data_IF_714976732391
#
_entry.id   IF_714976732391
#
_cell.length_a   1.000
_cell.length_b   1.000
_cell.length_c   1.000
_cell.angle_alpha   90.00
_cell.angle_beta   90.00
_cell.angle_gamma   90.00
#
_symmetry.space_group_name_H-M   'P 1'
#
loop_
_entity.id
_entity.type
_entity.pdbx_description
1 polymer ?
#
# COMPACT_ATOMS: atom_id res chain seq x y z
N UNK A 1 50.40 19.73 -9.88
CA UNK A 1 49.39 21.04 -9.36
C UNK A 1 48.51 20.38 -10.78
N UNK A 2 47.48 20.34 -9.71
CA UNK A 2 46.88 20.32 -8.80
C UNK A 2 45.93 18.94 -8.22
N UNK A 3 46.26 19.00 -6.82
CA UNK A 3 45.74 18.58 -6.00
C UNK A 3 44.20 18.62 -5.52
N UNK A 4 43.24 17.16 -5.87
CA UNK A 4 42.13 17.62 -5.19
C UNK A 4 41.57 15.92 -5.02
N UNK A 5 41.92 16.36 -3.66
CA UNK A 5 41.57 15.09 -2.86
C UNK A 5 40.48 15.73 -1.66
N UNK A 6 38.94 15.26 -2.35
CA UNK A 6 38.07 15.56 -1.91
C UNK A 6 37.72 14.43 -0.98
N UNK A 7 37.50 14.42 0.35
CA UNK A 7 37.26 13.75 1.21
C UNK A 7 36.28 12.37 0.90
N UNK A 8 36.50 10.76 1.18
CA UNK A 8 36.14 9.82 1.17
C UNK A 8 35.06 10.17 2.87
N UNK A 9 34.02 10.69 2.91
CA UNK A 9 33.53 11.27 4.33
C UNK A 9 32.48 9.62 4.79
N UNK A 10 33.16 8.42 5.17
CA UNK A 10 32.06 7.91 5.90
C UNK A 10 30.80 8.16 6.44
N UNK A 11 29.76 7.60 5.86
CA UNK A 11 28.42 8.41 5.70
C UNK A 11 27.86 6.98 6.90
N UNK A 12 27.21 7.66 8.58
CA UNK A 12 26.93 6.99 8.82
C UNK A 12 25.38 5.92 7.93
N UNK A 13 24.75 4.98 9.04
CA UNK A 13 24.23 4.20 9.06
C UNK A 13 22.78 4.66 9.09
N UNK A 14 22.40 6.02 9.65
CA UNK A 14 21.56 7.05 10.19
C UNK A 14 21.52 8.04 8.66
N UNK A 15 22.43 8.37 8.19
CA UNK A 15 22.45 9.11 7.44
C UNK A 15 22.42 8.75 6.19
N UNK A 16 22.79 7.74 5.88
CA UNK A 16 22.04 6.45 5.03
C UNK A 16 20.26 6.47 4.54
N UNK A 17 20.06 6.14 5.55
CA UNK A 17 18.50 6.14 5.94
C UNK A 17 17.72 7.52 5.27
N UNK A 18 18.24 8.84 5.74
CA UNK A 18 17.53 10.26 5.32
C UNK A 18 18.15 10.34 4.16
N UNK A 19 18.89 9.79 3.74
CA UNK A 19 19.07 10.12 1.80
C UNK A 19 18.59 9.02 1.39
N UNK A 20 18.50 7.89 1.62
CA UNK A 20 16.97 7.03 0.64
C UNK A 20 16.07 7.52 0.58
N UNK A 21 15.46 8.04 2.08
CA UNK A 21 14.33 9.00 1.91
C UNK A 21 14.16 10.41 1.27
N UNK A 22 14.88 10.91 1.20
CA UNK A 22 15.32 11.87 0.43
C UNK A 22 15.12 11.72 -1.48
N UNK A 23 15.87 10.67 -1.66
CA UNK A 23 15.57 9.97 -3.22
C UNK A 23 14.04 9.11 -3.29
N UNK A 24 13.90 8.66 -2.18
CA UNK A 24 12.55 8.17 -2.60
C UNK A 24 11.16 9.35 -2.81
N UNK A 25 11.26 10.76 -1.76
CA UNK A 25 10.75 11.41 -1.85
C UNK A 25 10.78 12.44 -3.46
N UNK A 26 12.07 12.46 -4.28
CA UNK A 26 12.42 12.83 -5.65
C UNK A 26 11.87 12.08 -6.55
N UNK A 27 11.67 10.78 -6.36
CA UNK A 27 10.81 9.89 -7.64
C UNK A 27 9.03 10.23 -7.70
N UNK A 28 8.94 10.37 -6.32
CA UNK A 28 7.58 10.88 -6.02
C UNK A 28 7.16 12.38 -6.30
N UNK A 29 7.96 13.15 -6.72
CA UNK A 29 7.59 14.44 -7.20
C UNK A 29 7.75 14.63 -9.03
N UNK A 30 8.27 13.22 -9.47
CA UNK A 30 8.44 12.64 -10.75
C UNK A 30 9.51 13.76 -11.37
N UNK A 31 10.89 14.01 -10.41
CA UNK A 31 11.80 14.74 -11.37
C UNK A 31 12.53 13.44 -11.83
N UNK A 32 12.47 12.39 -11.52
CA UNK A 32 13.06 11.17 -12.42
C UNK A 32 12.14 10.20 -12.96
N UNK A 33 11.72 9.54 -14.26
CA UNK A 33 10.64 8.92 -14.74
C UNK A 33 11.64 7.47 -14.70
N UNK A 34 10.32 6.85 -14.48
CA UNK A 34 10.93 5.62 -14.08
C UNK A 34 10.14 5.00 -14.67
N UNK A 35 8.60 5.01 -15.12
CA UNK A 35 7.73 3.99 -15.76
C UNK A 35 7.45 5.00 -17.17
N UNK A 36 7.36 4.06 -18.04
CA UNK A 36 6.68 4.76 -19.67
C UNK A 36 5.92 4.38 -20.00
N UNK A 37 4.97 4.84 -21.08
CA UNK A 37 3.95 4.68 -21.85
C UNK A 37 3.66 3.03 -22.11
N UNK A 38 4.79 2.53 -22.24
CA UNK A 38 4.80 0.89 -22.48
C UNK A 38 4.20 -0.01 -21.30
N UNK A 39 3.80 0.45 -19.85
CA UNK A 39 4.11 -0.13 -19.47
C UNK A 39 5.40 -1.06 -18.90
N UNK A 40 6.57 -0.75 -19.43
CA UNK A 40 7.76 -0.38 -19.43
C UNK A 40 8.60 0.43 -18.37
N UNK A 41 9.63 -0.25 -17.46
CA UNK A 41 10.29 0.79 -16.26
C UNK A 41 11.56 1.00 -16.77
N UNK A 42 12.32 2.20 -16.32
CA UNK A 42 14.11 2.43 -16.43
C UNK A 42 14.37 2.53 -15.09
N UNK A 43 15.86 2.54 -14.87
CA UNK A 43 16.23 2.55 -13.78
C UNK A 43 17.02 3.89 -14.17
N UNK A 44 16.30 5.22 -13.47
CA UNK A 44 16.97 6.44 -13.30
C UNK A 44 18.09 6.90 -13.32
N UNK A 45 18.62 5.93 -12.17
CA UNK A 45 20.14 5.89 -11.91
C UNK A 45 21.72 5.16 -12.38
N UNK A 46 20.78 4.15 -13.32
CA UNK A 46 21.69 3.55 -14.59
C UNK A 46 21.82 4.02 -15.80
N UNK A 47 21.92 5.23 -16.54
CA UNK A 47 22.18 5.68 -17.60
C UNK A 47 22.63 4.57 -18.68
N UNK A 48 23.89 4.56 -17.80
CA UNK A 48 25.02 3.94 -18.87
C UNK A 48 25.34 2.35 -18.88
N UNK A 49 24.84 1.68 -18.46
CA UNK A 49 25.10 0.12 -18.73
C UNK A 49 23.70 -0.81 -18.70
N UNK A 50 23.70 -0.79 -20.74
CA UNK A 50 22.63 -1.09 -21.43
C UNK A 50 21.19 -0.50 -21.38
N UNK A 51 20.72 -0.15 -21.98
CA UNK A 51 19.12 0.74 -22.18
C UNK A 51 18.36 -0.66 -21.89
N UNK A 52 18.12 -0.95 -21.43
CA UNK A 52 17.13 -2.14 -21.05
C UNK A 52 15.86 -1.56 -20.52
N UNK A 53 14.67 -1.37 -21.21
CA UNK A 53 13.67 -1.85 -20.80
C UNK A 53 13.17 -2.65 -19.95
N UNK A 54 13.23 -2.33 -18.49
CA UNK A 54 12.57 -3.46 -17.47
C UNK A 54 10.97 -3.95 -17.66
N UNK A 55 10.69 -5.00 -17.09
CA UNK A 55 9.42 -5.23 -16.18
C UNK A 55 9.46 -4.86 -14.93
N UNK A 56 8.43 -4.65 -14.33
CA UNK A 56 8.25 -4.26 -12.57
C UNK A 56 9.41 -5.23 -11.77
N UNK A 57 9.05 -6.39 -11.78
CA UNK A 57 9.78 -7.21 -11.31
C UNK A 57 11.61 -7.27 -11.44
N UNK A 58 11.41 -7.26 -12.83
CA UNK A 58 13.25 -7.35 -13.10
C UNK A 58 13.64 -5.95 -12.84
N UNK A 59 13.33 -4.54 -12.89
CA UNK A 59 13.90 -3.52 -12.13
C UNK A 59 13.66 -3.53 -10.91
N UNK A 60 12.82 -4.31 -10.34
CA UNK A 60 12.85 -4.04 -8.60
C UNK A 60 13.63 -4.83 -8.16
N UNK A 61 14.30 -6.02 -8.87
CA UNK A 61 15.23 -6.77 -8.26
C UNK A 61 16.27 -6.45 -8.88
N UNK A 62 17.07 -5.68 -10.13
CA UNK A 62 18.14 -4.88 -9.97
C UNK A 62 18.50 -4.04 -9.09
N UNK A 63 17.03 -2.91 -8.70
CA UNK A 63 17.35 -1.91 -8.03
C UNK A 63 17.62 -2.80 -6.38
N UNK A 64 17.41 -3.66 -6.27
CA UNK A 64 17.60 -4.42 -4.73
C UNK A 64 19.21 -5.18 -4.58
N UNK A 65 19.79 -5.54 -6.02
CA UNK A 65 21.02 -6.22 -5.96
C UNK A 65 21.57 -5.27 -5.78
N UNK A 66 21.81 -3.89 -6.43
CA UNK A 66 22.46 -2.77 -6.25
C UNK A 66 22.76 -2.13 -4.97
N UNK A 67 21.25 -2.10 -4.02
CA UNK A 67 21.06 -1.57 -3.14
C UNK A 67 21.90 -2.53 -1.79
N UNK A 68 21.97 -4.03 -2.21
CA UNK A 68 22.53 -4.95 -1.44
C UNK A 68 23.95 -5.36 -1.62
N UNK A 69 24.83 -4.14 -2.54
CA UNK A 69 26.09 -4.81 -3.17
C UNK A 69 26.95 -4.50 -2.00
N UNK A 70 28.44 -5.32 -1.87
CA UNK A 70 29.17 -5.28 -1.08
C UNK A 70 30.03 -4.19 -1.38
N UNK A 71 30.70 -3.65 -0.23
CA UNK A 71 31.69 -2.53 0.33
C UNK A 71 32.25 -1.47 -0.90
N UNK A 72 31.91 0.47 -0.07
CA UNK A 72 32.77 1.02 -0.64
C UNK A 72 33.20 1.58 -2.23
N UNK A 73 31.99 1.21 -2.84
CA UNK A 73 31.73 2.25 -3.90
C UNK A 73 30.57 2.64 -4.07
N UNK A 74 30.64 4.67 -3.80
CA UNK A 74 29.51 4.68 -3.78
C UNK A 74 27.85 4.61 -2.95
N UNK A 75 27.85 5.03 -1.23
CA UNK A 75 26.84 4.90 -0.99
C UNK A 75 25.86 5.47 -1.20
N UNK A 76 25.87 6.88 -2.08
CA UNK A 76 24.76 7.41 -2.50
C UNK A 76 24.58 6.64 -3.42
N UNK A 77 25.03 5.89 -4.26
CA UNK A 77 24.77 5.09 -5.54
C UNK A 77 23.61 4.10 -5.21
N UNK A 78 23.87 3.73 -3.11
CA UNK A 78 22.89 2.88 -2.81
C UNK A 78 21.97 2.89 -2.65
N UNK A 79 21.85 4.53 -1.69
CA UNK A 79 21.10 5.02 -1.05
C UNK A 79 19.69 5.45 -2.56
N UNK A 80 20.08 5.72 -3.46
CA UNK A 80 19.19 6.30 -4.46
C UNK A 80 18.61 4.66 -5.06
N UNK A 81 18.87 3.57 -5.20
CA UNK A 81 18.70 2.55 -5.68
C UNK A 81 17.89 1.69 -4.44
N UNK A 82 17.87 1.65 -3.40
CA UNK A 82 17.22 1.63 -2.12
C UNK A 82 15.86 2.36 -2.38
N UNK A 83 16.24 4.03 -1.96
CA UNK A 83 15.21 4.67 -2.57
C UNK A 83 14.01 3.92 -3.22
N UNK A 84 14.85 4.24 -5.15
CA UNK A 84 14.19 3.45 -6.12
C UNK A 84 13.36 1.90 -5.66
N UNK A 85 13.58 1.15 -4.80
CA UNK A 85 13.20 -0.03 -4.31
C UNK A 85 11.92 0.30 -3.39
N UNK A 86 11.68 1.27 -2.82
CA UNK A 86 10.66 2.16 -1.89
C UNK A 86 9.71 2.66 -2.42
N UNK A 87 9.94 3.27 -3.51
CA UNK A 87 9.04 4.08 -4.39
C UNK A 87 8.59 3.03 -5.36
N UNK A 88 9.20 1.52 -5.82
CA UNK A 88 7.95 0.74 -6.76
C UNK A 88 7.63 0.10 -6.13
N UNK A 89 7.71 -0.45 -4.60
CA UNK A 89 7.31 -0.77 -3.46
C UNK A 89 5.84 -0.47 -3.36
N UNK A 90 5.85 0.96 -2.89
CA UNK A 90 4.60 1.48 -2.08
C UNK A 90 3.81 2.66 -3.04
N UNK A 91 4.59 3.01 -4.08
CA UNK A 91 3.71 3.75 -5.00
C UNK A 91 3.47 3.27 -5.97
N UNK A 92 4.47 3.15 -7.01
CA UNK A 92 4.24 1.71 -8.00
C UNK A 92 3.83 0.54 -8.56
N UNK A 93 3.86 -0.03 -7.31
CA UNK A 93 2.96 -1.26 -7.17
C UNK A 93 1.37 -0.83 -7.05
N UNK A 94 1.47 0.05 -6.23
CA UNK A 94 -0.32 0.93 -5.58
C UNK A 94 -1.00 1.19 -7.35
N UNK A 95 -0.12 2.03 -8.17
CA UNK A 95 -0.65 2.35 -9.58
C UNK A 95 -0.32 1.63 -10.65
N UNK A 96 0.13 0.27 -10.56
CA UNK A 96 0.10 -0.88 -11.19
C UNK A 96 -1.08 -1.54 -10.92
N UNK A 97 -1.42 -1.63 -9.62
CA UNK A 97 -2.37 -2.40 -9.10
C UNK A 97 -3.68 -1.47 -9.37
N UNK A 98 -4.00 0.07 -9.75
CA UNK A 98 -5.10 0.57 -9.69
C UNK A 98 -5.09 0.37 -10.94
N UNK A 99 -3.96 0.92 -12.25
CA UNK A 99 -4.11 0.76 -13.28
C UNK A 99 -5.17 -0.64 -13.64
N UNK A 100 -4.51 -1.67 -13.66
CA UNK A 100 -5.01 -3.15 -13.77
C UNK A 100 -5.95 -3.43 -12.92
N UNK A 101 -6.81 -2.32 -11.35
CA UNK A 101 -8.01 -2.35 -11.42
C UNK A 101 -8.62 -1.40 -11.84
N UNK A 102 -8.25 -0.82 -12.81
CA UNK A 102 -9.19 -0.31 -13.43
C UNK A 102 -10.43 -0.93 -14.88
N UNK A 103 -9.11 -2.00 -15.04
CA UNK A 103 -9.23 -2.96 -16.13
C UNK A 103 -10.31 -3.72 -15.37
N UNK A 104 -10.14 -4.32 -14.68
CA UNK A 104 -10.79 -4.77 -14.05
C UNK A 104 -12.28 -4.80 -13.33
N UNK A 105 -12.12 -3.36 -13.07
CA UNK A 105 -13.75 -2.77 -12.65
C UNK A 105 -14.59 -2.37 -13.92
N UNK A 106 -14.06 -2.41 -14.77
CA UNK A 106 -14.74 -1.97 -16.05
C UNK A 106 -15.45 -3.42 -16.95
N UNK A 107 -14.57 -4.43 -16.79
CA UNK A 107 -15.26 -5.86 -17.23
C UNK A 107 -16.09 -5.98 -15.74
N UNK A 108 -16.08 -5.76 -14.52
CA UNK A 108 -17.31 -6.32 -13.41
C UNK A 108 -18.25 -5.27 -13.44
N UNK A 109 -18.24 -3.94 -14.17
CA UNK A 109 -19.00 -3.55 -14.43
C UNK A 109 -20.48 -3.80 -15.09
N UNK A 110 -20.09 -5.14 -15.35
CA UNK A 110 -21.73 -5.29 -15.58
C UNK A 110 -22.45 -6.22 -14.44
N UNK A 111 -21.83 -5.87 -13.50
CA UNK A 111 -22.16 -6.65 -11.75
C UNK A 111 -22.07 -5.59 -11.05
N UNK A 112 -22.49 -4.15 -11.13
CA UNK A 112 -22.36 -3.12 -9.93
C UNK A 112 -23.34 -3.27 -8.56
N UNK A 113 -23.69 -4.12 -8.51
CA UNK A 113 -24.66 -5.37 -7.41
C UNK A 113 -24.18 -6.46 -7.00
N UNK A 114 -22.77 -6.95 -7.16
CA UNK A 114 -22.43 -7.78 -6.58
C UNK A 114 -22.10 -7.23 -4.98
N UNK A 115 -22.65 -7.99 -4.25
CA UNK A 115 -22.07 -7.98 -3.12
C UNK A 115 -21.43 -8.97 -2.65
N UNK A 116 -20.05 -8.54 -2.06
CA UNK A 116 -19.16 -9.08 -1.46
C UNK A 116 -19.10 -9.71 0.11
N UNK A 117 -18.23 -10.43 0.22
CA UNK A 117 -18.03 -10.38 1.95
C UNK A 117 -17.07 -9.43 1.88
N UNK A 118 -17.13 -8.69 3.24
CA UNK A 118 -16.31 -7.65 4.09
C UNK A 118 -16.15 -8.12 5.21
N UNK A 119 -14.62 -7.78 5.34
CA UNK A 119 -13.75 -7.86 4.30
C UNK A 119 -13.22 -8.66 3.67
N UNK A 120 -12.69 -8.77 2.28
CA UNK A 120 -12.67 -9.64 1.23
C UNK A 120 -12.12 -10.57 2.17
N UNK A 121 -13.37 -11.53 1.29
CA UNK A 121 -12.51 -13.28 1.87
C UNK A 121 -12.90 -13.92 0.48
N UNK A 122 -11.59 -14.72 0.51
CA UNK A 122 -11.55 -15.95 -0.74
C UNK A 122 -11.66 -17.16 -0.13
N UNK A 123 -12.08 -18.26 -0.66
CA UNK A 123 -12.74 -19.47 -0.48
C UNK A 123 -11.72 -20.64 -1.36
N UNK A 124 -11.46 -21.26 -0.42
CA UNK A 124 -10.41 -22.57 -1.12
C UNK A 124 -11.43 -24.36 -0.56
N UNK A 125 -12.02 -24.99 -1.72
CA UNK A 125 -12.49 -25.70 -1.72
C UNK A 125 -11.50 -26.98 -2.21
N UNK A 126 -11.51 -28.08 -1.55
CA UNK A 126 -11.25 -29.26 -1.85
C UNK A 126 -9.82 -29.45 -0.89
N UNK A 127 -9.92 -28.64 -0.01
CA UNK A 127 -8.59 -28.68 0.76
C UNK A 127 -8.24 -29.87 2.03
N UNK A 128 -7.38 -30.57 1.43
CA UNK A 128 -6.65 -31.42 2.50
C UNK A 128 -5.64 -31.12 3.71
N UNK A 129 -5.77 -32.51 4.60
CA UNK A 129 -4.63 -31.70 5.89
C UNK A 129 -3.33 -31.47 5.44
N UNK A 130 -2.98 -31.94 4.27
CA UNK A 130 -1.53 -31.92 3.71
C UNK A 130 -1.33 -30.29 3.85
N UNK A 131 -2.18 -29.99 2.40
CA UNK A 131 -2.42 -28.78 1.80
C UNK A 131 -2.38 -27.85 2.85
N UNK A 132 -3.12 -27.66 3.81
CA UNK A 132 -3.17 -27.03 4.70
C UNK A 132 -2.26 -26.77 5.24
N UNK A 133 -0.86 -27.19 5.94
CA UNK A 133 0.00 -26.66 6.64
C UNK A 133 1.02 -25.67 5.47
N UNK A 134 0.65 -25.64 4.21
CA UNK A 134 1.41 -24.79 3.09
C UNK A 134 0.78 -23.87 2.62
N UNK A 135 -0.44 -23.71 2.00
CA UNK A 135 -1.96 -23.28 1.88
C UNK A 135 -1.24 -21.57 2.24
N UNK A 136 -1.09 -21.18 3.17
CA UNK A 136 -0.73 -19.28 3.62
C UNK A 136 0.92 -19.22 2.37
N UNK A 137 1.38 -20.15 3.09
CA UNK A 137 2.70 -19.77 2.16
C UNK A 137 2.61 -19.82 0.52
N UNK A 138 2.27 -20.83 0.35
CA UNK A 138 1.99 -20.91 -1.19
C UNK A 138 1.13 -19.58 -2.12
N UNK A 139 0.27 -19.11 -0.92
CA UNK A 139 -0.66 -18.05 -1.99
C UNK A 139 0.52 -16.92 -1.24
N UNK A 140 0.96 -16.85 0.04
CA UNK A 140 2.20 -15.69 -0.15
C UNK A 140 3.15 -15.84 -1.04
N UNK A 141 3.88 -17.10 -1.91
CA UNK A 141 4.66 -16.89 -2.77
C UNK A 141 3.96 -16.44 -4.30
N UNK A 142 2.83 -16.57 -4.44
CA UNK A 142 2.12 -16.84 -5.72
C UNK A 142 1.48 -15.05 -5.97
N UNK A 143 1.68 -13.90 -4.62
CA UNK A 143 1.99 -12.53 -4.75
C UNK A 143 0.16 -12.38 -3.69
N UNK A 144 -0.53 -13.35 -3.62
CA UNK A 144 -1.89 -12.79 -3.01
C UNK A 144 -1.66 -12.12 -1.39
N UNK A 145 -0.78 -12.77 -0.53
CA UNK A 145 -0.60 -12.12 0.68
C UNK A 145 -1.69 -11.90 1.60
N UNK A 146 -1.69 -13.30 1.87
CA UNK A 146 -3.55 -13.21 2.73
C UNK A 146 -2.98 -12.79 4.27
N UNK A 147 -4.00 -11.81 4.90
CA UNK A 147 -4.05 -11.65 6.24
C UNK A 147 -4.15 -12.84 7.22
N UNK A 148 -4.80 -13.73 6.85
CA UNK A 148 -4.84 -15.23 7.46
C UNK A 148 -5.54 -16.16 6.51
N UNK A 149 -5.51 -17.31 6.82
CA UNK A 149 -5.72 -18.63 6.23
C UNK A 149 -6.43 -19.33 7.31
N UNK A 150 -7.65 -19.42 7.41
CA UNK A 150 -8.58 -20.22 8.39
C UNK A 150 -8.90 -21.65 8.00
N UNK A 151 -8.87 -23.00 7.98
CA UNK A 151 -9.44 -24.22 7.29
C UNK A 151 -10.62 -24.09 8.45
N UNK A 152 -11.47 -25.05 7.61
CA UNK A 152 -13.21 -25.06 7.79
C UNK A 152 -13.10 -26.38 8.58
N UNK A 153 -13.09 -27.12 9.68
CA UNK A 153 -12.52 -28.42 10.01
C UNK A 153 -13.72 -29.08 9.45
N UNK A 154 -14.51 -29.26 9.18
CA UNK A 154 -15.76 -30.17 8.43
C UNK A 154 -16.26 -29.49 6.76
N UNK A 155 -16.30 -30.45 6.28
CA UNK A 155 -16.20 -29.89 4.38
C UNK A 155 -15.14 -29.60 3.30
N UNK A 156 -13.67 -29.37 3.77
CA UNK A 156 -12.63 -29.27 2.94
C UNK A 156 -12.74 -28.12 2.27
N UNK A 157 -13.54 -26.61 3.52
CA UNK A 157 -12.84 -25.72 2.90
C UNK A 157 -11.82 -24.89 3.82
N UNK A 158 -11.52 -24.05 3.22
CA UNK A 158 -10.51 -22.69 4.16
C UNK A 158 -10.68 -21.64 3.40
N UNK A 159 -11.11 -20.49 4.58
CA UNK A 159 -11.32 -18.93 4.17
C UNK A 159 -10.10 -18.22 4.30
N UNK A 160 -9.89 -17.50 3.00
CA UNK A 160 -8.40 -16.71 3.31
C UNK A 160 -9.08 -15.21 3.20
N UNK A 161 -8.58 -14.72 4.04
CA UNK A 161 -8.80 -13.23 4.38
C UNK A 161 -7.53 -12.63 3.40
N UNK A 162 -8.18 -11.57 3.37
CA UNK A 162 -7.28 -10.41 2.60
C UNK A 162 -7.44 -8.79 3.47
N UNK A 163 -6.45 -7.92 2.85
CA UNK A 163 -6.53 -6.91 3.84
C UNK A 163 -8.10 -6.27 3.62
N UNK A 164 -8.22 -5.37 4.43
CA UNK A 164 -9.73 -4.28 4.49
C UNK A 164 -8.89 -2.93 3.90
N UNK A 165 -8.44 -3.32 2.56
CA UNK A 165 -8.47 -1.83 1.54
C UNK A 165 -8.32 -2.14 0.47
N UNK A 166 -8.11 -1.21 -0.79
CA UNK A 166 -8.13 -1.70 -2.28
C UNK A 166 -7.25 -2.95 -2.77
N UNK A 167 -6.08 -2.86 -1.89
CA UNK A 167 -4.80 -3.62 -2.48
C UNK A 167 -5.46 -4.85 -2.35
N UNK A 168 -6.32 -5.10 -1.11
CA UNK A 168 -6.68 -6.49 -0.54
C UNK A 168 -7.67 -7.27 -1.38
N UNK A 169 -8.58 -5.73 -1.89
CA UNK A 169 -9.72 -5.72 -3.10
C UNK A 169 -8.91 -6.87 -3.85
N UNK A 170 -8.20 -6.25 -5.04
CA UNK A 170 -7.66 -6.73 -6.23
C UNK A 170 -6.54 -7.95 -6.03
N UNK A 171 -6.44 -8.54 -4.42
CA UNK A 171 -5.70 -9.79 -4.37
C UNK A 171 -6.70 -10.61 -4.57
N UNK A 172 -7.66 -9.95 -3.47
CA UNK A 172 -9.11 -11.25 -3.98
C UNK A 172 -9.44 -11.02 -5.08
N UNK A 173 -9.56 -10.02 -6.15
CA UNK A 173 -9.75 -10.62 -7.56
C UNK A 173 -9.11 -11.39 -8.52
N UNK A 174 -8.00 -11.17 -8.13
CA UNK A 174 -6.57 -11.87 -8.93
C UNK A 174 -6.57 -13.44 -7.99
N UNK A 175 -6.31 -13.53 -7.16
CA UNK A 175 -6.78 -14.95 -6.57
C UNK A 175 -7.91 -15.51 -7.33
N UNK A 176 -9.62 -15.31 -7.63
CA UNK A 176 -10.03 -15.46 -7.97
C UNK A 176 -9.88 -16.17 -9.55
N UNK A 177 -9.55 -14.94 -10.45
CA UNK A 177 -8.69 -15.08 -11.35
C UNK A 177 -8.04 -16.04 -11.75
N UNK A 178 -6.84 -16.65 -11.29
CA UNK A 178 -5.93 -17.46 -11.32
C UNK A 178 -6.52 -19.01 -11.30
N UNK A 179 -7.66 -19.18 -10.50
CA UNK A 179 -8.49 -20.27 -10.11
C UNK A 179 -9.19 -20.15 -11.78
N UNK A 180 -10.28 -19.52 -11.99
CA UNK A 180 -10.43 -19.76 -13.02
C UNK A 180 -9.76 -19.73 -14.61
N UNK A 181 -8.75 -19.81 -14.58
CA UNK A 181 -7.80 -19.55 -15.64
C UNK A 181 -7.85 -21.02 -15.57
N UNK A 182 -7.19 -21.52 -14.71
CA UNK A 182 -6.94 -22.58 -14.70
C UNK A 182 -8.36 -23.97 -14.70
N UNK A 183 -9.41 -23.49 -15.08
CA UNK A 183 -10.75 -24.19 -14.59
C UNK A 183 -10.58 -25.07 -13.37
N UNK A 184 -10.22 -23.94 -12.33
CA UNK A 184 -10.86 -24.42 -10.68
C UNK A 184 -11.58 -23.08 -10.07
N UNK A 185 -12.06 -22.30 -10.89
CA UNK A 185 -13.22 -21.15 -10.36
C UNK A 185 -14.24 -22.25 -9.67
N UNK A 186 -15.38 -21.52 -9.17
CA UNK A 186 -16.67 -21.42 -8.53
C UNK A 186 -17.38 -22.68 -9.67
N UNK A 187 -17.54 -22.10 -10.55
CA UNK A 187 -18.12 -23.02 -11.93
C UNK A 187 -17.78 -24.46 -12.04
N UNK A 188 -16.62 -24.60 -12.31
CA UNK A 188 -15.62 -25.66 -12.33
C UNK A 188 -15.95 -26.62 -10.96
N UNK A 189 -15.67 -26.12 -9.97
CA UNK A 189 -15.67 -27.08 -8.76
C UNK A 189 -17.19 -27.78 -8.62
N UNK A 190 -18.46 -27.21 -8.98
CA UNK A 190 -19.60 -27.49 -9.31
C UNK A 190 -20.42 -28.54 -10.48
N UNK A 191 -19.66 -27.94 -11.51
CA UNK A 191 -20.12 -28.82 -12.81
C UNK A 191 -19.79 -30.19 -13.56
N UNK A 192 -18.43 -30.66 -12.91
CA UNK A 192 -17.99 -32.09 -12.68
C UNK A 192 -17.41 -32.68 -11.48
N UNK A 193 -16.79 -34.18 -11.90
CA UNK A 193 -16.41 -35.19 -10.58
C UNK A 193 -15.32 -34.06 -10.10
N UNK A 194 -15.15 -34.05 -8.90
CA UNK A 194 -14.19 -33.79 -8.31
C UNK A 194 -12.51 -33.89 -8.30
N UNK A 195 -11.66 -33.86 -9.24
CA UNK A 195 -10.38 -34.53 -8.97
C UNK A 195 -9.74 -34.51 -7.70
N UNK A 196 -9.00 -35.84 -7.12
CA UNK A 196 -8.52 -35.73 -6.18
C UNK A 196 -6.89 -34.86 -6.25
N UNK A 197 -7.26 -33.98 -5.21
CA UNK A 197 -5.46 -32.91 -5.05
C UNK A 197 -5.76 -31.71 -5.64
N UNK A 198 -6.93 -31.50 -6.47
CA UNK A 198 -7.11 -30.29 -7.31
C UNK A 198 -7.89 -29.18 -6.29
N UNK A 199 -6.96 -27.52 -5.71
CA UNK A 199 -7.89 -26.94 -5.27
C UNK A 199 -8.30 -26.12 -6.24
N UNK A 200 -10.18 -25.78 -5.56
CA UNK A 200 -10.88 -24.41 -6.27
C UNK A 200 -11.23 -23.37 -5.28
N UNK A 201 -10.65 -22.29 -6.13
CA UNK A 201 -11.17 -20.73 -5.48
C UNK A 201 -11.79 -20.00 -6.06
N UNK A 202 -12.48 -18.83 -5.32
CA UNK A 202 -13.31 -17.82 -5.78
C UNK A 202 -13.21 -16.98 -4.76
N UNK A 203 -13.68 -15.71 -4.89
CA UNK A 203 -13.95 -14.67 -3.90
C UNK A 203 -15.43 -14.92 -3.24
N UNK A 204 -15.74 -14.81 -1.63
CA UNK A 204 -16.53 -15.37 -1.24
C UNK A 204 -17.95 -14.15 -1.95
N UNK A 205 -19.02 -14.54 -2.35
CA UNK A 205 -20.23 -13.40 -2.57
C UNK A 205 -21.75 -13.75 -1.82
N UNK A 206 -22.00 -13.09 -2.31
CA UNK A 206 -23.77 -13.42 -1.52
C UNK A 206 -24.35 -14.59 -1.54
N UNK A 207 -24.02 -15.45 -2.26
CA UNK A 207 -24.69 -17.05 -1.90
C UNK A 207 -23.24 -18.00 -1.42
N UNK A 208 -22.25 -18.07 -1.17
CA UNK A 208 -21.49 -18.14 -0.18
C UNK A 208 -21.68 -17.89 1.37
N UNK A 209 -22.17 -16.40 1.24
CA UNK A 209 -22.61 -15.39 2.42
C UNK A 209 -23.78 -16.69 3.03
N UNK A 210 -24.66 -16.84 2.22
CA UNK A 210 -26.43 -16.98 2.55
C UNK A 210 -26.09 -18.49 2.77
N UNK A 211 -25.10 -19.31 2.39
CA UNK A 211 -25.39 -20.77 2.39
C UNK A 211 -25.23 -21.32 3.69
N UNK A 212 -26.17 -22.37 4.30
CA UNK A 212 -26.22 -23.19 5.20
C UNK A 212 -25.18 -23.94 5.55
N UNK A 213 -24.80 -24.05 6.43
CA UNK A 213 -23.58 -24.68 7.10
C UNK A 213 -22.03 -23.83 7.69
N UNK A 214 -21.25 -24.52 7.65
CA UNK A 214 -20.40 -23.86 8.46
C UNK A 214 -19.71 -22.85 7.93
N UNK A 215 -19.84 -23.15 6.41
CA UNK A 215 -18.99 -21.92 5.54
C UNK A 215 -19.47 -20.70 5.42
N UNK A 216 -20.89 -20.55 5.25
CA UNK A 216 -21.73 -19.55 5.58
C UNK A 216 -22.15 -19.14 7.19
N UNK A 217 -22.14 -19.82 8.39
CA UNK A 217 -21.96 -19.45 9.59
C UNK A 217 -20.48 -18.44 9.65
N UNK A 218 -19.63 -18.70 9.23
CA UNK A 218 -17.95 -18.24 9.43
C UNK A 218 -18.03 -16.87 8.95
N UNK A 219 -18.85 -17.02 7.43
CA UNK A 219 -18.99 -15.57 6.75
C UNK A 219 -19.84 -14.75 7.33
N UNK A 220 -20.65 -15.34 8.16
CA UNK A 220 -21.82 -14.19 8.90
C UNK A 220 -21.51 -13.73 9.88
N UNK A 221 -20.22 -14.53 10.77
CA UNK A 221 -19.81 -14.63 12.00
C UNK A 221 -18.45 -13.41 11.73
N UNK A 222 -17.62 -13.18 10.55
CA UNK A 222 -16.57 -12.28 10.58
C UNK A 222 -16.73 -11.57 9.35
N UNK A 223 -17.60 -11.25 8.74
CA UNK A 223 -17.57 -10.08 7.51
C UNK A 223 -19.61 -9.35 7.63
N UNK A 224 -19.40 -8.53 6.49
CA UNK A 224 -20.93 -8.06 5.99
C UNK A 224 -20.89 -8.21 4.45
N UNK A 225 -22.27 -8.35 3.75
CA UNK A 225 -22.16 -8.31 2.50
C UNK A 225 -22.30 -5.92 2.25
N UNK A 226 -21.58 -6.10 1.08
CA UNK A 226 -21.55 -4.70 0.84
C UNK A 226 -21.06 -4.93 -0.78
N UNK A 227 -21.21 -3.57 -1.48
CA UNK A 227 -20.40 -3.24 -3.21
C UNK A 227 -19.29 -3.07 -2.62
N UNK A 228 -18.77 -2.93 -4.29
CA UNK A 228 -17.83 -1.97 -4.06
C UNK A 228 -18.15 -0.50 -4.18
N UNK A 229 -19.57 0.09 -4.72
CA UNK A 229 -19.46 1.17 -4.18
C UNK A 229 -20.38 1.86 -3.21
N UNK A 230 -20.34 0.85 -2.44
CA UNK A 230 -21.07 1.08 -0.41
C UNK A 230 -19.44 1.50 -0.47
N UNK A 231 -18.56 0.73 -0.62
CA UNK A 231 -17.23 0.45 0.43
C UNK A 231 -16.26 2.37 -0.29
N UNK A 232 -16.43 2.37 -1.53
CA UNK A 232 -15.93 3.93 -2.03
C UNK A 232 -16.86 5.11 -1.17
N UNK A 233 -18.05 4.90 -1.10
CA UNK A 233 -18.66 5.91 -0.29
C UNK A 233 -18.59 6.15 1.05
N UNK A 234 -18.14 4.89 1.41
CA UNK A 234 -17.70 4.83 3.09
C UNK A 234 -16.47 6.03 2.86
N UNK A 235 -15.47 5.40 2.36
CA UNK A 235 -13.90 5.44 2.41
C UNK A 235 -13.95 7.50 2.18
N UNK A 236 -14.57 7.60 0.88
CA UNK A 236 -14.94 9.11 0.92
C UNK A 236 -15.24 9.78 1.54
N UNK A 237 -16.66 9.48 2.49
CA UNK A 237 -17.37 10.48 3.89
C UNK A 237 -15.86 10.17 4.95
N UNK A 238 -15.22 9.02 5.08
CA UNK A 238 -13.88 9.05 6.12
C UNK A 238 -13.27 10.27 6.09
N UNK A 239 -12.67 10.02 4.72
CA UNK A 239 -11.73 10.94 4.00
C UNK A 239 -12.21 12.57 4.52
N UNK A 240 -13.17 12.69 4.06
CA UNK A 240 -13.74 13.98 4.03
C UNK A 240 -13.81 14.32 5.48
N UNK A 241 -14.18 13.81 6.31
CA UNK A 241 -14.36 13.81 7.91
C UNK A 241 -12.91 13.96 8.22
N UNK A 242 -11.44 13.31 8.16
CA UNK A 242 -10.40 13.72 8.13
C UNK A 242 -9.85 15.20 7.77
N UNK A 243 -10.21 15.20 6.31
CA UNK A 243 -9.70 16.52 6.40
C UNK A 243 -10.26 17.73 7.15
N UNK A 244 -11.90 17.67 7.40
CA UNK A 244 -12.70 18.99 8.20
C UNK A 244 -11.94 19.36 9.27
N UNK A 245 -11.56 17.70 9.80
CA UNK A 245 -10.99 17.53 11.08
C UNK A 245 -9.76 18.52 11.29
N UNK A 246 -8.91 18.05 9.95
CA UNK A 246 -7.44 18.33 10.21
C UNK A 246 -7.60 20.51 10.15
N UNK A 247 -8.29 20.69 8.70
CA UNK A 247 -8.53 21.80 8.73
C UNK A 247 -9.02 23.03 9.62
N UNK A 248 -10.13 22.37 10.83
CA UNK A 248 -10.56 22.89 11.72
C UNK A 248 -9.57 23.06 12.75
N UNK A 249 -8.27 22.05 13.32
CA UNK A 249 -7.43 22.24 13.88
C UNK A 249 -6.20 23.18 13.48
N UNK A 250 -6.15 23.47 11.87
CA UNK A 250 -5.23 24.49 11.76
C UNK A 250 -6.00 25.44 11.53
N UNK A 251 -7.08 25.98 11.28
CA UNK A 251 -7.98 27.49 11.63
C UNK A 251 -7.56 27.69 13.00
N UNK A 252 -7.85 26.40 13.96
CA UNK A 252 -7.75 27.12 15.22
C UNK A 252 -6.67 27.65 16.03
N UNK A 253 -5.00 26.83 15.54
CA UNK A 253 -3.70 27.31 15.08
C UNK A 253 -3.64 28.16 14.78
N UNK A 254 -4.28 28.68 13.53
CA UNK A 254 -3.47 30.05 13.11
C UNK A 254 -4.46 31.12 13.90
N UNK A 255 -5.48 31.24 14.41
CA UNK A 255 -5.97 32.05 15.36
C UNK A 255 -5.60 32.49 16.76
N UNK A 256 -5.08 31.30 16.83
CA UNK A 256 -4.24 31.50 18.33
C UNK A 256 -2.43 31.65 18.03
N UNK A 257 -2.09 31.76 17.06
CA UNK A 257 -0.93 32.54 16.38
C UNK A 257 -1.06 34.25 16.46
N UNK A 258 -2.18 34.22 15.23
CA UNK A 258 -2.53 35.56 15.20
C UNK A 258 -2.87 36.65 17.07
N UNK A 259 -3.03 35.77 17.91
CA UNK A 259 -3.91 36.47 18.90
C UNK A 259 -2.55 36.78 19.37
N UNK A 260 -1.20 35.76 19.90
CA UNK A 260 -0.40 36.05 20.22
C UNK A 260 1.18 37.22 19.05
N UNK A 261 0.47 37.41 18.12
CA UNK A 261 1.53 38.05 17.48
C UNK A 261 0.44 39.80 17.72
N UNK A 262 -0.86 39.84 17.64
CA UNK A 262 -1.33 41.00 18.55
C UNK A 262 -0.94 41.18 19.55
N UNK A 263 -0.38 40.41 20.35
CA UNK A 263 -0.56 40.31 21.86
C UNK A 263 0.94 41.18 22.16
N UNK A 264 1.86 40.69 21.24
CA UNK A 264 3.34 40.94 21.03
C UNK A 264 3.57 42.37 20.72
N UNK A 265 2.60 43.51 20.34
CA UNK A 265 2.83 44.59 20.50
C UNK A 265 2.16 45.75 21.02
N UNK A 266 1.68 45.27 22.61
CA UNK A 266 1.47 46.70 23.43
C UNK A 266 2.88 47.16 23.43
N UNK A 267 3.62 48.59 23.35
CA UNK A 267 4.41 49.06 23.92
C UNK A 267 3.98 49.06 26.07
N UNK A 268 4.94 49.24 26.64
CA UNK A 268 5.07 49.19 28.04
C UNK A 268 4.47 50.96 28.50
N UNK A 269 3.14 51.32 28.72
CA UNK A 269 2.99 52.72 29.28
C UNK A 269 4.14 53.20 30.56
N UNK A 270 4.38 54.01 29.31
CA UNK A 270 5.62 54.77 30.24
C UNK A 270 5.14 55.95 31.29
N UNK A 271 5.44 55.30 32.34
CA UNK A 271 4.87 56.07 34.05
C UNK A 271 6.03 56.84 33.73
N UNK A 272 5.45 58.32 34.00
CA UNK A 272 6.09 59.47 33.59
C UNK A 272 6.75 60.11 35.22
N UNK A 273 7.59 59.84 35.74
CA UNK A 273 8.44 60.24 36.91
C UNK A 273 8.83 61.51 36.87
N UNK A 274 8.00 62.60 37.28
CA UNK A 274 8.00 63.84 37.70
C UNK A 274 9.06 64.07 39.01
N UNK A 275 10.04 64.58 38.48
CA UNK A 275 11.35 65.19 39.32
C UNK A 275 10.46 66.01 39.99
N UNK A 276 10.56 66.31 41.29
CA UNK A 276 10.57 67.60 42.61
C UNK A 276 12.03 67.57 42.85
N UNK A 277 12.99 68.36 42.41
CA UNK A 277 13.89 69.07 43.12
C UNK A 277 12.93 69.99 44.23
N UNK A 278 13.30 70.08 45.61
CA UNK A 278 13.20 71.22 46.45
C UNK A 278 14.73 70.88 47.30
N UNK A 279 15.27 71.97 47.19
CA UNK A 279 16.58 72.45 47.77
C UNK A 279 16.87 72.29 49.25
N UNK A 280 17.88 72.11 49.70
CA UNK A 280 18.29 72.55 51.18
C UNK A 280 19.49 73.26 51.60
N UNK A 281 19.10 74.39 51.63
CA UNK A 281 20.41 75.55 52.24
C UNK A 281 21.39 75.97 51.39
#
# INVERSE_FOLDING_TARGET
MSYSSEDETDISDSELDEYVSRCYEQLKDGTQKVKRPDDLFRCPYCPGKKKMDYLFNDLLQHASDVGKGSQNKDIKHKGKHLGLVRYMKDDLDQDELSSKFTGLTVEANNGVNDLFVWPWFGILANVDAESMSRLKNDLTKRGFDPVRVRPLSSGGYAVVEFKRDWAGFYRAIMFEKEFEVDKHGKKDYYTGPRLAGELYGWVARADDYNLEGVLGEYLKKNGDLKTVGDLETEEKRKTGLLVANLTNTIHEVRARLDKIESNGHEPPSVVHVGSQKDEAH
#
